data_IF_521492476961
#
_entry.id   IF_521492476961
#
_cell.length_a   1.000
_cell.length_b   1.000
_cell.length_c   1.000
_cell.angle_alpha   90.00
_cell.angle_beta   90.00
_cell.angle_gamma   90.00
#
_symmetry.space_group_name_H-M   'P 1'
#
loop_
_entity.id
_entity.type
_entity.pdbx_description
1 polymer ?
#
# COMPACT_ATOMS: atom_id res chain seq x y z
N UNK A 1 -48.31 18.06 14.73
CA UNK A 1 -47.34 16.63 14.23
C UNK A 1 -46.61 16.46 13.17
N UNK A 2 -47.43 16.73 11.90
CA UNK A 2 -45.93 16.81 10.25
C UNK A 2 -44.72 17.53 10.52
N UNK A 3 -44.94 19.10 10.90
CA UNK A 3 -43.73 19.49 11.19
C UNK A 3 -42.02 19.03 11.99
N UNK A 4 -43.11 18.04 12.70
CA UNK A 4 -41.74 17.59 13.76
C UNK A 4 -41.15 16.33 13.06
N UNK A 5 -42.29 15.49 12.55
CA UNK A 5 -42.09 14.46 11.06
C UNK A 5 -41.22 14.93 10.08
N UNK A 6 -41.30 16.11 9.61
CA UNK A 6 -40.11 17.07 8.62
C UNK A 6 -38.83 17.01 8.90
N UNK A 7 -38.60 17.44 10.09
CA UNK A 7 -37.14 18.24 10.69
C UNK A 7 -36.26 16.76 11.25
N UNK A 8 -37.90 15.56 11.83
CA UNK A 8 -36.91 14.48 12.09
C UNK A 8 -36.33 13.58 10.78
N UNK A 9 -36.99 13.60 9.19
CA UNK A 9 -37.13 13.07 8.44
C UNK A 9 -35.70 14.13 7.74
N UNK A 10 -35.68 15.27 8.00
CA UNK A 10 -34.13 16.69 7.25
C UNK A 10 -32.89 15.97 8.17
N UNK A 11 -33.28 15.60 9.53
CA UNK A 11 -32.29 14.88 10.71
C UNK A 11 -31.64 13.84 9.95
N UNK A 12 -32.60 13.13 9.50
CA UNK A 12 -32.25 11.25 9.32
C UNK A 12 -31.70 11.61 7.80
N UNK A 13 -31.94 12.40 6.91
CA UNK A 13 -31.47 12.76 5.70
C UNK A 13 -30.00 13.32 5.88
N UNK A 14 -29.55 13.97 6.65
CA UNK A 14 -28.43 14.41 7.36
C UNK A 14 -27.71 13.73 7.58
N UNK A 15 -28.05 12.49 7.92
CA UNK A 15 -27.07 12.05 9.04
C UNK A 15 -26.65 10.74 7.70
N UNK A 16 -27.60 10.95 6.86
CA UNK A 16 -26.88 9.57 5.55
C UNK A 16 -25.31 10.09 5.20
N UNK A 17 -24.65 10.55 5.92
CA UNK A 17 -23.47 11.03 4.93
C UNK A 17 -22.78 9.89 4.51
N UNK A 18 -21.93 10.00 3.10
CA UNK A 18 -22.02 9.30 2.19
C UNK A 18 -20.36 8.31 2.71
N UNK A 19 -20.86 7.55 3.58
CA UNK A 19 -18.92 7.09 3.57
C UNK A 19 -18.44 6.56 2.53
N UNK A 20 -17.22 7.29 2.29
CA UNK A 20 -16.43 6.87 1.55
C UNK A 20 -15.19 5.67 1.64
N UNK A 21 -15.32 4.76 1.11
CA UNK A 21 -14.69 3.58 1.29
C UNK A 21 -13.07 3.59 0.62
N UNK A 22 -12.90 4.56 -0.18
CA UNK A 22 -11.97 5.38 -1.06
C UNK A 22 -11.73 6.44 -1.62
N UNK A 23 -10.62 6.37 -1.95
CA UNK A 23 -10.12 8.11 -2.04
C UNK A 23 -11.33 8.86 -2.77
N UNK A 24 -11.32 10.11 -1.84
CA UNK A 24 -13.06 11.11 -2.06
C UNK A 24 -12.89 11.44 -3.93
N UNK A 25 -13.94 11.47 -4.55
CA UNK A 25 -13.50 11.84 -5.55
C UNK A 25 -13.32 13.49 -5.98
N UNK A 26 -12.33 14.22 -7.19
CA UNK A 26 -12.21 15.35 -6.85
C UNK A 26 -13.06 16.52 -7.27
N UNK A 27 -13.26 17.64 -6.47
CA UNK A 27 -14.28 18.17 -7.38
C UNK A 27 -13.43 19.38 -7.68
N UNK A 28 -12.60 19.58 -8.25
CA UNK A 28 -11.86 20.41 -9.36
C UNK A 28 -10.45 19.54 -10.52
N UNK A 29 -10.19 19.86 -11.18
CA UNK A 29 -9.17 19.76 -12.32
C UNK A 29 -8.05 19.03 -11.49
N UNK A 30 -7.30 19.63 -10.65
CA UNK A 30 -6.62 18.98 -9.84
C UNK A 30 -6.52 20.27 -9.01
N UNK A 31 -5.71 19.81 -7.75
CA UNK A 31 -4.98 19.99 -6.65
C UNK A 31 -3.97 19.89 -5.82
N UNK A 32 -2.64 20.44 -6.76
CA UNK A 32 -1.49 20.12 -6.40
C UNK A 32 -1.60 20.05 -4.77
N UNK A 33 -0.86 19.16 -4.36
CA UNK A 33 -0.34 19.02 -2.69
C UNK A 33 0.46 20.33 -2.59
N UNK A 34 0.54 20.90 -1.08
CA UNK A 34 1.83 21.55 -0.64
C UNK A 34 2.54 20.47 0.11
N UNK A 35 3.83 20.55 0.44
CA UNK A 35 4.55 19.87 1.53
C UNK A 35 3.75 19.91 2.68
N UNK A 36 4.13 18.79 3.67
CA UNK A 36 3.30 19.06 4.80
C UNK A 36 3.97 19.91 5.55
N UNK A 37 5.29 20.21 5.73
CA UNK A 37 6.12 20.84 6.44
C UNK A 37 5.92 22.38 6.41
N UNK A 38 5.15 22.67 4.83
CA UNK A 38 4.73 24.10 4.94
C UNK A 38 3.06 23.74 4.97
N UNK A 39 2.64 22.94 5.77
CA UNK A 39 0.96 23.16 5.70
C UNK A 39 0.50 23.66 7.00
N UNK A 40 -0.09 24.79 7.17
CA UNK A 40 -0.71 25.66 8.28
C UNK A 40 -1.66 24.72 8.86
N UNK A 41 -2.23 23.68 8.39
CA UNK A 41 -3.65 23.06 8.73
C UNK A 41 -3.37 21.08 8.36
N UNK A 42 -3.84 20.35 9.13
CA UNK A 42 -4.07 18.93 8.41
C UNK A 42 -5.54 18.54 8.48
N UNK A 43 -5.34 18.36 7.19
CA UNK A 43 -6.93 17.76 6.71
C UNK A 43 -6.57 16.40 6.46
N UNK A 44 -7.70 15.99 5.68
CA UNK A 44 -8.10 14.69 5.29
C UNK A 44 -7.26 14.84 4.06
N UNK A 45 -5.93 13.92 3.55
CA UNK A 45 -5.46 14.39 2.16
C UNK A 45 -4.45 15.42 2.07
N UNK A 46 -4.26 16.26 1.54
CA UNK A 46 -3.26 17.30 1.49
C UNK A 46 -3.84 18.77 1.23
N UNK A 47 -3.60 19.93 1.56
CA UNK A 47 -3.99 20.89 1.10
C UNK A 47 -3.49 21.23 -0.16
N UNK A 48 -4.11 22.20 -1.02
CA UNK A 48 -3.89 22.26 -2.47
C UNK A 48 -2.87 24.07 -2.54
N UNK A 49 -1.68 23.57 -3.62
CA UNK A 49 -1.01 25.12 -3.73
C UNK A 49 -2.02 25.65 -4.59
N UNK A 50 -2.05 26.98 -4.31
CA UNK A 50 -2.52 27.91 -5.44
C UNK A 50 -2.26 27.72 -7.06
N UNK A 51 -3.66 27.79 -7.84
CA UNK A 51 -3.57 27.16 -8.70
C UNK A 51 -3.06 27.97 -10.14
N UNK A 52 -2.39 29.31 -9.76
CA UNK A 52 -1.74 30.37 -10.55
C UNK A 52 -0.53 30.16 -10.54
N UNK A 53 0.40 28.83 -9.33
CA UNK A 53 1.74 28.77 -9.18
C UNK A 53 2.12 27.10 -9.40
N UNK A 54 1.21 26.41 -10.18
CA UNK A 54 1.14 25.12 -10.55
C UNK A 54 2.29 25.28 -12.13
N UNK A 55 2.96 24.11 -12.02
CA UNK A 55 3.86 23.85 -13.03
C UNK A 55 3.63 22.55 -13.69
N UNK A 56 4.47 22.25 -14.34
CA UNK A 56 4.24 20.68 -15.52
C UNK A 56 5.13 19.82 -14.29
N UNK A 57 6.45 20.42 -13.52
CA UNK A 57 6.68 19.57 -12.60
C UNK A 57 5.89 19.11 -11.06
N UNK A 58 5.02 19.50 -11.02
CA UNK A 58 3.84 19.30 -10.20
C UNK A 58 3.86 17.98 -9.81
N UNK A 59 3.61 17.77 -12.18
CA UNK A 59 3.01 16.56 -12.13
C UNK A 59 3.58 15.67 -12.65
N UNK A 60 4.89 15.29 -12.22
CA UNK A 60 6.40 14.70 -12.87
C UNK A 60 6.96 13.80 -11.78
N UNK A 61 7.65 12.47 -12.38
CA UNK A 61 9.02 12.00 -11.25
C UNK A 61 9.48 11.64 -12.88
N UNK A 62 10.43 11.96 -12.53
CA UNK A 62 11.50 11.25 -13.21
C UNK A 62 12.29 9.73 -12.68
N UNK A 63 12.79 8.80 -13.30
CA UNK A 63 14.11 7.91 -13.14
C UNK A 63 13.59 6.72 -12.76
N UNK A 64 12.21 6.19 -12.95
CA UNK A 64 11.55 4.74 -12.92
C UNK A 64 12.51 3.95 -13.88
N UNK A 65 12.92 4.50 -14.95
CA UNK A 65 13.83 3.73 -15.79
C UNK A 65 15.04 3.38 -14.95
N UNK A 66 15.65 3.66 -13.72
CA UNK A 66 16.64 3.14 -13.41
C UNK A 66 16.54 2.21 -12.16
N UNK A 67 17.24 1.00 -12.07
CA UNK A 67 16.71 0.06 -11.10
C UNK A 67 16.92 0.44 -9.83
N UNK A 68 16.32 0.23 -8.87
CA UNK A 68 16.43 0.47 -6.95
C UNK A 68 17.50 -0.65 -6.73
N UNK A 69 18.28 -0.38 -5.90
CA UNK A 69 19.10 -1.49 -5.38
C UNK A 69 18.76 -2.40 -4.64
N UNK A 70 18.54 -3.75 -5.06
CA UNK A 70 17.96 -4.45 -4.47
C UNK A 70 19.08 -5.84 -3.08
N UNK A 71 19.81 -4.66 -3.16
CA UNK A 71 21.82 -5.01 -2.17
C UNK A 71 20.89 -5.40 -0.47
N UNK A 72 20.04 -6.48 -0.29
CA UNK A 72 19.03 -5.67 1.08
C UNK A 72 18.99 -7.39 1.22
N UNK A 73 18.59 -7.81 2.42
CA UNK A 73 18.62 -9.49 2.94
C UNK A 73 17.18 -9.77 2.35
N UNK A 74 16.13 -8.94 1.43
CA UNK A 74 14.78 -9.67 1.08
C UNK A 74 15.52 -9.67 -0.53
N UNK A 75 16.58 -9.18 -1.13
CA UNK A 75 16.89 -9.06 -2.35
C UNK A 75 15.66 -8.20 -2.99
N UNK A 76 15.35 -7.19 -2.98
CA UNK A 76 14.18 -6.46 -4.23
C UNK A 76 13.88 -4.83 -3.27
N UNK A 77 13.90 -4.47 -4.18
CA UNK A 77 13.39 -2.36 -3.66
C UNK A 77 12.27 -2.24 -4.56
N UNK A 78 11.34 -1.00 -3.81
CA UNK A 78 9.79 -0.85 -4.02
C UNK A 78 10.15 0.89 -4.09
N UNK A 79 10.13 1.28 -5.32
CA UNK A 79 10.46 2.66 -5.49
C UNK A 79 8.96 3.05 -6.18
N UNK A 80 8.35 3.73 -4.97
CA UNK A 80 7.11 4.82 -4.76
C UNK A 80 7.03 5.66 -5.61
N UNK A 81 5.88 5.79 -6.10
CA UNK A 81 5.42 7.27 -6.60
C UNK A 81 3.74 7.66 -6.27
N UNK A 82 3.85 8.29 -5.59
CA UNK A 82 2.67 8.39 -4.58
C UNK A 82 2.57 10.07 -4.59
N UNK A 83 1.50 10.20 -3.95
CA UNK A 83 1.24 12.01 -3.58
C UNK A 83 2.49 12.86 -3.26
N UNK A 84 2.98 12.13 -2.49
CA UNK A 84 4.61 12.80 -2.28
C UNK A 84 5.90 12.94 -2.75
N UNK A 85 5.82 11.88 -4.12
CA UNK A 85 6.68 11.90 -4.83
C UNK A 85 6.26 12.96 -6.14
N UNK A 86 4.82 12.53 -6.49
CA UNK A 86 3.92 13.66 -7.40
C UNK A 86 2.91 14.32 -7.01
N UNK A 87 3.52 15.85 -6.50
CA UNK A 87 2.39 16.39 -5.45
C UNK A 87 1.06 16.50 -6.27
N UNK A 88 0.96 16.20 -7.57
CA UNK A 88 -0.22 16.36 -8.57
C UNK A 88 -1.18 15.38 -8.63
N UNK A 89 -1.00 14.16 -7.72
CA UNK A 89 -1.40 13.01 -7.74
C UNK A 89 -2.88 13.36 -6.39
N UNK A 90 -2.62 14.75 -5.83
CA UNK A 90 -3.58 14.73 -4.41
C UNK A 90 -5.18 14.95 -5.13
N UNK A 91 -5.59 14.61 -4.80
CA UNK A 91 -7.52 14.06 -4.83
C UNK A 91 -7.63 13.59 -6.19
N UNK A 92 -6.60 12.52 -6.51
CA UNK A 92 -6.93 11.64 -7.98
C UNK A 92 -7.01 9.95 -7.85
N UNK A 93 -7.08 9.78 -6.61
CA UNK A 93 -7.04 8.71 -6.28
C UNK A 93 -6.40 7.58 -6.95
N UNK A 94 -5.19 7.63 -7.21
CA UNK A 94 -4.13 6.61 -8.15
C UNK A 94 -2.49 6.88 -7.53
N UNK A 95 -1.90 6.14 -7.85
CA UNK A 95 -0.73 5.66 -7.50
C UNK A 95 0.32 4.60 -8.46
N UNK A 96 1.33 4.88 -8.28
CA UNK A 96 2.95 3.95 -8.93
C UNK A 96 3.56 3.69 -7.83
N UNK A 97 4.17 1.99 -8.78
CA UNK A 97 5.21 1.65 -7.84
C UNK A 97 5.95 1.04 -8.95
N UNK A 98 7.41 1.38 -9.35
CA UNK A 98 8.28 0.09 -9.63
C UNK A 98 8.90 -0.49 -8.75
N UNK A 99 8.62 -2.19 -8.67
CA UNK A 99 9.28 -3.38 -8.15
C UNK A 99 10.77 -3.83 -8.88
N UNK A 100 12.25 -3.60 -8.29
CA UNK A 100 12.94 -4.48 -8.89
C UNK A 100 13.38 -5.68 -7.45
N UNK A 101 13.78 -6.64 -8.61
CA UNK A 101 13.99 -8.07 -7.85
C UNK A 101 15.30 -8.84 -8.21
N UNK A 102 15.94 -8.63 -7.32
CA UNK A 102 17.28 -10.15 -7.36
C UNK A 102 17.00 -11.35 -7.62
N UNK A 103 17.49 -12.13 -8.02
CA UNK A 103 17.51 -13.49 -8.67
C UNK A 103 17.28 -13.70 -6.79
N UNK A 104 15.97 -14.58 -6.46
CA UNK A 104 15.14 -15.06 -5.54
C UNK A 104 14.95 -13.63 -4.03
N UNK A 105 14.96 -12.74 -5.36
CA UNK A 105 14.48 -11.72 -4.29
C UNK A 105 12.82 -12.08 -3.99
N UNK A 106 12.63 -11.18 -2.51
CA UNK A 106 11.00 -11.04 -2.21
C UNK A 106 10.27 -9.62 -1.81
N UNK A 107 9.36 -9.91 -2.42
CA UNK A 107 8.60 -8.57 -2.07
C UNK A 107 7.76 -9.06 -0.60
N UNK A 108 7.81 -9.05 0.32
CA UNK A 108 7.96 -9.93 1.53
C UNK A 108 5.80 -9.82 1.99
N UNK A 109 5.14 -11.03 2.31
CA UNK A 109 3.84 -10.58 3.03
C UNK A 109 3.67 -9.43 3.37
N UNK A 110 2.78 -8.04 2.35
CA UNK A 110 2.35 -7.47 3.24
C UNK A 110 0.89 -7.17 2.46
N UNK A 111 0.39 -5.68 2.93
CA UNK A 111 -0.75 -5.37 2.50
C UNK A 111 -1.18 -3.73 2.53
N UNK A 112 -1.96 -3.05 1.27
CA UNK A 112 -2.30 -1.81 1.15
C UNK A 112 -3.45 -1.79 1.97
N UNK A 113 -3.55 -1.18 2.68
CA UNK A 113 -4.98 -0.50 3.63
C UNK A 113 -5.72 0.10 3.00
N UNK A 114 -5.73 0.97 1.91
CA UNK A 114 -6.17 1.74 1.30
C UNK A 114 -6.51 1.71 -0.09
N UNK A 115 -5.96 0.93 -0.77
CA UNK A 115 -5.85 0.37 -2.09
C UNK A 115 -5.84 -1.53 -2.28
N UNK A 116 -6.41 -1.15 -3.75
CA UNK A 116 -6.31 -2.46 -4.65
C UNK A 116 -5.09 -1.81 -5.46
N UNK A 117 -4.62 -2.92 -5.80
CA UNK A 117 -2.76 -2.77 -6.67
C UNK A 117 -3.08 -3.99 -7.91
N UNK A 118 -2.85 -3.51 -9.09
CA UNK A 118 -2.20 -4.12 -10.32
C UNK A 118 -1.42 -3.93 -10.99
N UNK A 119 -0.41 -5.32 -11.01
CA UNK A 119 0.58 -5.47 -11.20
C UNK A 119 0.86 -5.80 -12.29
N UNK A 120 2.26 -5.09 -13.27
CA UNK A 120 2.28 -6.11 -14.60
C UNK A 120 4.11 -6.60 -14.65
N UNK A 121 4.47 -7.77 -14.92
CA UNK A 121 5.80 -7.94 -15.13
C UNK A 121 6.24 -7.25 -16.71
N UNK A 122 7.31 -6.55 -16.44
CA UNK A 122 7.97 -6.14 -17.89
C UNK A 122 9.24 -7.01 -17.98
N UNK A 123 9.89 -7.60 -16.73
CA UNK A 123 11.39 -8.97 -17.12
C UNK A 123 11.11 -9.82 -16.10
N UNK A 124 11.95 -10.68 -16.36
CA UNK A 124 12.40 -11.85 -15.83
C UNK A 124 10.81 -12.71 -15.44
N UNK A 125 10.55 -13.05 -14.21
CA UNK A 125 9.25 -14.22 -13.53
C UNK A 125 9.16 -14.25 -12.56
N UNK A 126 8.22 -14.09 -12.01
CA UNK A 126 7.52 -13.37 -10.38
C UNK A 126 6.49 -14.61 -10.32
N UNK A 127 6.70 -15.52 -9.13
CA UNK A 127 5.38 -16.18 -8.52
C UNK A 127 5.05 -15.06 -7.43
N UNK A 128 3.33 -14.73 -7.94
CA UNK A 128 2.83 -14.13 -6.72
C UNK A 128 1.99 -14.58 -6.42
N UNK A 129 1.08 -13.58 -5.33
CA UNK A 129 -0.06 -14.59 -4.77
C UNK A 129 -0.93 -13.33 -3.63
N UNK A 130 -1.69 -13.81 -2.94
CA UNK A 130 -2.58 -12.86 -2.24
C UNK A 130 -3.55 -13.90 -1.44
N UNK A 131 -3.84 -13.85 0.08
CA UNK A 131 -4.30 -14.73 1.22
C UNK A 131 -5.54 -14.48 0.89
N UNK A 132 -6.67 -14.99 1.31
CA UNK A 132 -7.83 -14.41 1.32
C UNK A 132 -8.41 -14.02 2.58
N UNK A 133 -9.18 -13.35 3.39
CA UNK A 133 -9.44 -12.90 5.23
C UNK A 133 -10.30 -14.28 5.43
N UNK A 134 -10.22 -14.04 6.41
CA UNK A 134 -10.57 -15.60 7.24
C UNK A 134 -11.85 -15.83 7.02
N UNK A 135 -12.58 -17.31 6.89
CA UNK A 135 -13.64 -17.92 6.19
C UNK A 135 -14.26 -18.05 7.06
N UNK A 136 -15.82 -18.35 6.70
CA UNK A 136 -16.85 -19.29 7.58
C UNK A 136 -16.24 -20.01 8.53
N UNK A 137 -16.79 -20.76 9.28
CA UNK A 137 -16.73 -21.77 10.41
C UNK A 137 -15.83 -23.27 9.36
N UNK A 138 -15.07 -24.29 9.84
CA UNK A 138 -14.15 -24.88 9.86
C UNK A 138 -13.82 -24.66 8.20
N UNK A 139 -13.77 -23.45 7.49
CA UNK A 139 -12.66 -23.36 6.57
C UNK A 139 -11.60 -22.22 6.68
N UNK A 140 -10.66 -22.96 5.64
CA UNK A 140 -9.37 -22.36 5.63
C UNK A 140 -8.83 -20.83 4.91
N UNK A 141 -7.66 -19.89 4.90
CA UNK A 141 -8.15 -19.25 4.21
C UNK A 141 -7.35 -19.67 2.79
N UNK A 142 -7.56 -18.80 1.96
CA UNK A 142 -7.53 -19.46 0.28
C UNK A 142 -6.55 -19.07 0.00
N UNK A 143 -5.31 -19.11 -0.96
CA UNK A 143 -3.80 -18.47 -1.66
C UNK A 143 -4.29 -18.62 -2.87
N UNK A 144 -4.19 -17.66 -3.61
CA UNK A 144 -4.58 -17.41 -5.07
C UNK A 144 -2.81 -17.45 -5.61
N UNK A 145 -2.26 -18.07 -6.24
CA UNK A 145 -1.55 -17.82 -7.09
C UNK A 145 -1.02 -18.15 -8.21
N UNK A 146 -0.07 -17.27 -8.95
CA UNK A 146 0.27 -17.82 -10.40
C UNK A 146 1.82 -17.51 -10.39
N UNK A 147 2.67 -18.04 -11.38
CA UNK A 147 3.68 -17.41 -12.14
C UNK A 147 3.61 -16.74 -13.31
N UNK A 148 4.10 -15.71 -13.38
CA UNK A 148 3.94 -14.40 -14.33
C UNK A 148 5.42 -14.34 -15.32
N UNK A 149 5.09 -13.62 -16.60
CA UNK A 149 6.13 -13.46 -17.41
C UNK A 149 5.74 -12.42 -17.66
N UNK A 150 6.92 -11.75 -18.26
CA UNK A 150 6.41 -10.65 -19.07
C UNK A 150 5.53 -10.67 -19.86
N UNK A 151 5.23 -9.08 -19.56
CA UNK A 151 3.63 -9.00 -20.32
C UNK A 151 2.29 -9.74 -19.72
N UNK A 152 2.47 -10.15 -18.53
CA UNK A 152 1.17 -11.08 -17.55
C UNK A 152 1.20 -9.68 -16.60
N UNK A 153 -0.17 -9.80 -16.62
CA UNK A 153 -1.02 -8.86 -15.51
C UNK A 153 -1.23 -9.90 -14.37
N UNK A 154 -1.00 -9.24 -12.59
CA UNK A 154 -2.24 -10.03 -11.64
C UNK A 154 -2.79 -8.88 -10.69
N UNK A 155 -3.93 -9.16 -10.06
CA UNK A 155 -4.78 -7.88 -9.15
C UNK A 155 -4.62 -7.99 -8.09
N UNK A 156 -3.86 -7.61 -7.11
CA UNK A 156 -4.11 -7.73 -5.22
C UNK A 156 -5.10 -7.11 -4.80
N UNK A 157 -6.41 -7.68 -4.23
CA UNK A 157 -7.67 -6.84 -3.35
C UNK A 157 -7.02 -6.10 -2.37
N UNK A 158 -7.77 -4.87 -2.39
CA UNK A 158 -7.23 -4.16 -1.21
C UNK A 158 -7.38 -4.71 0.12
N UNK A 159 -6.63 -4.40 1.21
CA UNK A 159 -6.54 -4.91 2.40
C UNK A 159 -6.11 -6.60 2.80
N UNK A 160 -5.67 -7.13 1.77
CA UNK A 160 -5.76 -8.72 1.17
C UNK A 160 -3.89 -8.50 1.27
N UNK A 161 -4.00 -9.67 2.52
CA UNK A 161 -2.12 -9.74 2.54
C UNK A 161 -1.90 -10.51 0.95
N UNK A 162 -0.52 -9.71 0.83
CA UNK A 162 -0.29 -10.43 -0.86
C UNK A 162 1.26 -10.40 -0.51
N UNK A 163 2.24 -10.94 -1.53
CA UNK A 163 3.33 -10.86 -2.17
C UNK A 163 4.13 -11.27 -3.59
N UNK A 164 5.10 -10.93 -3.61
CA UNK A 164 6.02 -11.15 -5.08
C UNK A 164 7.28 -12.02 -5.04
N UNK A 165 7.84 -12.89 -5.79
CA UNK A 165 8.94 -13.70 -5.15
C UNK A 165 9.48 -14.01 -6.73
N UNK A 166 10.89 -13.51 -6.55
CA UNK A 166 11.34 -14.06 -7.82
C UNK A 166 11.96 -15.68 -7.74
N UNK A 167 11.31 -16.34 -8.25
CA UNK A 167 11.87 -17.51 -8.47
C UNK A 167 12.88 -17.84 -9.72
N UNK A 168 13.30 -16.72 -10.81
CA UNK A 168 13.88 -16.90 -11.54
C UNK A 168 15.32 -17.01 -10.98
N UNK A 169 16.65 -16.93 -11.98
CA UNK A 169 17.50 -16.95 -11.75
C UNK A 169 18.35 -15.86 -12.42
N UNK A 170 17.28 -14.99 -12.94
CA UNK A 170 17.91 -13.44 -13.49
C UNK A 170 16.92 -12.56 -12.51
N UNK A 171 17.62 -11.03 -12.70
CA UNK A 171 16.62 -10.01 -12.15
C UNK A 171 14.89 -10.30 -12.53
N UNK A 172 14.26 -9.23 -12.27
CA UNK A 172 12.97 -9.33 -12.65
C UNK A 172 12.49 -7.74 -12.17
N UNK A 173 11.82 -7.10 -12.85
CA UNK A 173 10.90 -6.13 -12.59
C UNK A 173 9.66 -5.57 -12.92
N UNK A 174 9.16 -5.07 -12.06
CA UNK A 174 7.01 -5.15 -12.39
C UNK A 174 6.75 -3.77 -12.03
N UNK A 175 5.87 -3.22 -12.52
CA UNK A 175 5.21 -2.27 -12.36
C UNK A 175 3.82 -2.22 -11.67
N UNK A 176 3.24 -1.51 -10.57
CA UNK A 176 2.24 -1.70 -10.28
C UNK A 176 1.57 -0.28 -9.82
N UNK A 177 0.57 -0.26 -10.18
CA UNK A 177 -0.87 0.59 -10.28
C UNK A 177 -1.64 0.67 -9.03
N UNK A 178 -1.45 1.33 -8.31
CA UNK A 178 -2.70 1.43 -6.66
C UNK A 178 -3.62 2.26 -6.96
N UNK A 179 -5.04 2.03 -6.55
CA UNK A 179 -6.17 2.61 -6.71
C UNK A 179 -5.89 3.87 -5.24
N UNK A 180 -5.27 4.29 -4.89
CA UNK A 180 -5.16 5.70 -4.06
C UNK A 180 -3.93 6.27 -4.20
N UNK A 181 -4.41 7.68 -3.95
CA UNK A 181 -3.21 8.96 -3.63
C UNK A 181 -2.08 8.06 -3.05
N UNK A 182 -2.19 7.95 -1.57
CA UNK A 182 -1.54 6.79 -0.62
C UNK A 182 -2.21 5.46 -0.16
N UNK A 183 -1.73 4.66 -0.75
CA UNK A 183 -2.23 3.36 -0.52
C UNK A 183 -2.01 2.56 0.96
N UNK A 184 -0.55 3.48 1.76
CA UNK A 184 -0.03 2.80 2.31
C UNK A 184 0.51 1.24 2.11
N UNK A 185 1.79 0.96 3.39
CA UNK A 185 1.75 -1.00 3.36
C UNK A 185 2.46 -1.16 5.15
N UNK A 186 1.68 -2.26 4.67
CA UNK A 186 2.04 -2.75 5.82
C UNK A 186 2.92 -4.07 6.23
N UNK A 187 3.96 -4.18 5.92
CA UNK A 187 4.65 -5.48 5.88
C UNK A 187 4.69 -6.10 7.11
N UNK A 188 4.46 -7.71 6.99
CA UNK A 188 3.54 -8.30 8.33
C UNK A 188 4.61 -8.31 8.99
N UNK A 189 5.55 -8.87 8.85
CA UNK A 189 6.54 -9.17 9.74
C UNK A 189 7.11 -8.28 10.44
N UNK A 190 7.63 -7.20 10.10
CA UNK A 190 7.91 -5.90 10.62
C UNK A 190 7.22 -5.41 11.33
N UNK A 191 5.38 -5.44 10.60
CA UNK A 191 4.77 -4.63 11.91
C UNK A 191 4.26 -5.41 13.26
N UNK A 192 4.12 -6.80 13.24
CA UNK A 192 4.12 -7.86 13.83
C UNK A 192 5.44 -8.05 15.23
N UNK A 193 6.50 -7.89 14.60
CA UNK A 193 7.60 -8.12 15.53
C UNK A 193 8.75 -7.33 15.08
N UNK A 194 8.54 -6.02 14.65
CA UNK A 194 9.78 -5.02 14.45
C UNK A 194 9.27 -3.58 15.00
N UNK A 195 7.85 -3.62 15.32
CA UNK A 195 7.03 -1.90 15.90
C UNK A 195 7.82 -1.67 16.89
N UNK A 196 7.29 -0.53 17.11
CA UNK A 196 7.73 0.51 18.07
C UNK A 196 6.90 1.34 18.45
N UNK A 197 6.16 0.97 19.97
CA UNK A 197 7.05 -0.03 20.80
C UNK A 197 6.46 -1.33 20.11
N UNK A 198 6.86 -2.14 20.89
CA UNK A 198 7.15 -3.71 20.38
C UNK A 198 5.58 -4.17 21.09
N UNK A 199 4.88 -5.16 20.05
CA UNK A 199 3.57 -6.27 20.64
C UNK A 199 4.56 -6.78 22.06
N UNK A 200 3.50 -7.44 23.19
CA UNK A 200 3.76 -7.95 24.23
C UNK A 200 4.21 -9.14 23.71
N UNK A 201 5.11 -9.71 24.04
CA UNK A 201 5.62 -10.76 23.68
C UNK A 201 4.44 -12.25 24.68
N UNK A 202 3.63 -11.62 25.47
CA UNK A 202 2.76 -12.24 26.06
C UNK A 202 1.57 -12.58 24.91
N UNK A 203 0.88 -11.11 24.36
CA UNK A 203 -0.11 -11.18 22.86
C UNK A 203 0.41 -12.40 21.67
N UNK A 204 2.10 -11.79 21.38
CA UNK A 204 2.31 -12.92 20.57
C UNK A 204 2.45 -14.30 20.54
N UNK A 205 2.69 -14.93 21.63
CA UNK A 205 3.17 -16.38 22.37
C UNK A 205 1.96 -17.15 21.91
N UNK A 206 1.01 -16.18 22.40
CA UNK A 206 -0.37 -16.73 22.51
C UNK A 206 -1.04 -16.41 21.17
N UNK A 207 -1.34 -15.20 20.14
CA UNK A 207 -1.39 -15.21 18.68
C UNK A 207 -1.04 -16.75 17.75
N UNK A 208 0.48 -16.57 17.93
CA UNK A 208 1.05 -17.62 17.52
C UNK A 208 1.19 -18.54 17.48
N UNK A 209 0.99 -19.42 18.94
CA UNK A 209 0.36 -20.25 19.59
C UNK A 209 2.18 -21.05 20.04
N UNK A 210 3.44 -20.21 19.96
CA UNK A 210 4.61 -20.80 20.17
C UNK A 210 5.19 -20.28 21.20
N UNK A 211 6.53 -21.03 21.64
CA UNK A 211 7.11 -20.44 22.92
C UNK A 211 7.57 -19.25 22.65
N UNK A 212 7.94 -18.38 23.71
CA UNK A 212 8.33 -17.05 24.31
C UNK A 212 9.91 -17.18 23.71
N UNK A 213 10.69 -17.72 23.78
CA UNK A 213 11.60 -17.98 23.23
C UNK A 213 11.66 -17.66 21.52
N UNK A 214 10.68 -18.14 21.00
CA UNK A 214 10.73 -18.10 19.50
C UNK A 214 10.29 -16.62 19.08
N UNK A 215 8.89 -15.79 20.19
CA UNK A 215 9.03 -14.81 19.93
C UNK A 215 9.73 -13.90 20.38
N UNK A 216 10.62 -13.92 21.05
CA UNK A 216 11.67 -12.99 21.39
C UNK A 216 12.96 -13.17 20.28
N UNK A 217 13.69 -14.35 19.73
CA UNK A 217 14.15 -14.53 18.48
C UNK A 217 13.79 -13.59 17.52
N UNK A 218 12.50 -13.71 16.82
CA UNK A 218 11.56 -13.24 15.78
C UNK A 218 11.60 -11.50 16.21
N UNK A 219 11.35 -11.12 17.62
CA UNK A 219 11.36 -9.49 17.93
C UNK A 219 12.96 -8.74 17.79
N UNK A 220 14.22 -9.67 17.97
CA UNK A 220 15.45 -9.58 17.55
C UNK A 220 15.87 -9.46 16.56
N UNK A 221 15.36 -9.72 15.60
CA UNK A 221 15.85 -9.74 14.15
C UNK A 221 15.78 -8.49 13.22
N UNK A 222 16.16 -7.87 12.54
CA UNK A 222 16.11 -7.01 11.90
C UNK A 222 15.16 -6.75 10.90
N UNK A 223 13.82 -6.67 10.82
CA UNK A 223 12.85 -6.68 10.21
C UNK A 223 12.84 -4.83 9.44
N UNK A 224 12.73 -5.57 8.07
CA UNK A 224 12.99 -4.04 6.93
C UNK A 224 11.77 -4.42 6.34
N UNK A 225 11.49 -3.20 5.89
CA UNK A 225 10.66 -2.87 4.53
C UNK A 225 11.38 -2.76 3.32
N UNK A 226 11.16 -2.87 2.70
CA UNK A 226 11.91 -2.88 1.11
C UNK A 226 11.69 -1.42 0.32
N UNK A 227 10.83 -0.57 1.31
CA UNK A 227 10.12 0.55 0.80
C UNK A 227 11.44 1.74 0.49
N UNK A 228 11.87 1.99 -0.38
CA UNK A 228 12.68 3.40 -0.55
C UNK A 228 11.67 4.22 -0.76
N UNK A 229 12.00 5.63 0.06
CA UNK A 229 11.16 6.66 -0.15
C UNK A 229 12.23 7.60 -0.74
N UNK A 230 12.30 7.91 -1.89
CA UNK A 230 13.51 8.62 -3.02
C UNK A 230 13.32 10.27 -2.06
#
# INVERSE_FOLDING_TARGET
MAFRFHIAAAILALVFTIVHASDPSPLQDFCVAVPDANAGVFVNGKICKDPKLVEAEDFFFPGLNEPGSTSNPLGSNVTTVNVNQIPGLNTLGVSLARIDFAPYGLNPPHTHPRATEILVVLEGTLLVGFVTSNPGMNMKNKLFTKVLNPGDVFLFPEGLIHFQFNKGHSNAVAFAGLSSQNPGVITIANAVFGSKPPISRDVLTKAFQVDKNVVKYLQSQFWRDNHYYP
#
